data_IF_268166331775
#
_entry.id   IF_268166331775
#
_cell.length_a   1.000
_cell.length_b   1.000
_cell.length_c   1.000
_cell.angle_alpha   90.00
_cell.angle_beta   90.00
_cell.angle_gamma   90.00
#
_symmetry.space_group_name_H-M   'P 1'
#
loop_
_entity.id
_entity.type
_entity.pdbx_description
1 polymer ?
#
# COMPACT_ATOMS: atom_id res chain seq x y z
N UNK A 1 -31.63 23.74 20.29
CA UNK A 1 -30.92 22.93 18.55
C UNK A 1 -29.56 23.98 18.40
N UNK A 2 -28.51 23.52 18.77
CA UNK A 2 -27.05 23.74 18.88
C UNK A 2 -26.35 23.14 17.03
N UNK A 3 -27.19 23.69 16.10
CA UNK A 3 -26.25 23.05 15.30
C UNK A 3 -24.20 23.53 14.93
N UNK A 4 -23.55 22.48 15.62
CA UNK A 4 -22.26 22.39 15.15
C UNK A 4 -21.72 22.09 13.95
N UNK A 5 -21.65 23.45 13.41
CA UNK A 5 -21.81 23.80 12.12
C UNK A 5 -19.77 23.79 12.26
N UNK A 6 -19.21 22.66 12.33
CA UNK A 6 -17.85 22.47 12.23
C UNK A 6 -17.26 22.71 11.09
N UNK A 7 -16.42 24.16 10.72
CA UNK A 7 -15.96 24.54 9.93
C UNK A 7 -14.71 23.83 10.41
N UNK A 8 -14.43 22.19 9.35
CA UNK A 8 -13.65 21.68 9.44
C UNK A 8 -12.16 22.65 9.10
N UNK A 9 -11.27 23.00 9.77
CA UNK A 9 -10.38 23.86 8.97
C UNK A 9 -9.03 23.13 8.34
N UNK A 10 -8.58 23.73 7.36
CA UNK A 10 -7.27 22.98 6.65
C UNK A 10 -6.61 22.11 7.12
N UNK A 11 -6.09 22.36 8.73
CA UNK A 11 -4.69 21.43 9.27
C UNK A 11 -5.22 20.58 9.92
N UNK A 12 -6.60 20.24 10.10
CA UNK A 12 -7.36 19.24 10.28
C UNK A 12 -7.44 17.87 9.67
N UNK A 13 -8.15 18.71 8.38
CA UNK A 13 -8.08 17.76 6.60
C UNK A 13 -6.80 17.24 7.01
N UNK A 14 -5.66 17.53 6.35
CA UNK A 14 -4.33 17.53 6.31
C UNK A 14 -3.67 16.28 7.34
N UNK A 15 -4.14 16.76 8.82
CA UNK A 15 -3.74 15.53 10.01
C UNK A 15 -4.64 14.11 9.80
N UNK A 16 -6.26 14.43 9.92
CA UNK A 16 -6.97 13.28 9.09
C UNK A 16 -6.02 12.43 7.88
N UNK A 17 -5.95 12.70 6.85
CA UNK A 17 -5.47 12.62 5.65
C UNK A 17 -4.21 11.61 5.98
N UNK A 18 -3.32 12.53 6.85
CA UNK A 18 -2.28 11.90 7.21
C UNK A 18 -2.37 10.40 8.04
N UNK A 19 -3.15 10.38 9.09
CA UNK A 19 -3.29 9.62 9.67
C UNK A 19 -3.96 8.04 9.34
N UNK A 20 -5.13 8.57 8.46
CA UNK A 20 -5.10 7.03 7.32
C UNK A 20 -4.27 6.88 6.47
N UNK A 21 -3.28 7.91 5.96
CA UNK A 21 -2.38 7.17 5.16
C UNK A 21 -1.10 6.22 6.04
N UNK A 22 -1.44 6.59 7.58
CA UNK A 22 -0.44 5.78 8.02
C UNK A 22 -1.06 4.40 8.53
N UNK A 23 -2.13 4.06 8.60
CA UNK A 23 -3.38 2.76 8.54
C UNK A 23 -2.93 2.33 7.42
N UNK A 24 -3.40 2.74 5.92
CA UNK A 24 -2.97 2.11 5.22
C UNK A 24 -1.35 1.34 4.87
N UNK A 25 -0.18 2.07 5.29
CA UNK A 25 0.80 1.98 5.21
C UNK A 25 0.86 0.89 6.36
N UNK A 26 0.76 1.01 7.20
CA UNK A 26 0.46 -0.61 8.22
C UNK A 26 0.26 -1.88 7.88
N UNK A 27 -1.55 -1.48 6.89
CA UNK A 27 -1.49 -2.48 6.14
C UNK A 27 -0.78 -3.39 5.33
N UNK A 28 -0.05 -2.36 4.52
CA UNK A 28 1.01 -2.55 3.26
C UNK A 28 2.14 -3.60 3.99
N UNK A 29 2.67 -2.82 5.26
CA UNK A 29 3.44 -3.46 6.22
C UNK A 29 3.01 -4.99 5.92
N UNK A 30 1.80 -5.21 6.93
CA UNK A 30 0.89 -6.74 7.19
C UNK A 30 1.02 -7.30 5.87
N UNK A 31 0.83 -7.50 4.56
CA UNK A 31 0.63 -7.75 3.31
C UNK A 31 2.04 -8.19 2.63
N UNK A 32 2.80 -7.31 3.19
CA UNK A 32 4.00 -7.44 3.08
C UNK A 32 4.59 -8.51 3.52
N UNK A 33 4.46 -8.80 4.47
CA UNK A 33 4.95 -10.16 5.58
C UNK A 33 4.31 -10.80 5.56
N UNK A 34 2.71 -11.01 4.93
CA UNK A 34 1.92 -12.13 4.83
C UNK A 34 2.19 -12.59 3.01
N UNK A 35 2.62 -11.99 2.33
CA UNK A 35 3.48 -12.41 0.98
C UNK A 35 5.08 -12.79 1.66
N UNK A 36 5.80 -12.33 2.22
CA UNK A 36 6.86 -13.61 2.33
C UNK A 36 6.76 -14.32 3.47
N UNK A 37 5.78 -14.69 4.39
CA UNK A 37 5.62 -16.10 4.94
C UNK A 37 4.59 -16.98 3.56
N UNK A 38 3.93 -16.71 3.16
CA UNK A 38 3.67 -17.43 2.03
C UNK A 38 4.65 -17.73 1.14
N UNK A 39 5.28 -17.42 0.78
CA UNK A 39 6.49 -18.14 -0.13
C UNK A 39 7.42 -18.98 1.02
N UNK A 40 7.78 -19.01 2.23
CA UNK A 40 8.57 -19.37 2.63
C UNK A 40 7.70 -20.69 3.11
N UNK A 41 6.46 -20.96 3.47
CA UNK A 41 5.80 -21.72 3.69
C UNK A 41 5.30 -22.70 2.50
N UNK A 42 5.52 -22.21 1.10
CA UNK A 42 4.14 -22.42 -0.33
C UNK A 42 5.92 -23.06 -0.80
N UNK A 43 7.16 -22.11 -0.44
CA UNK A 43 7.74 -22.21 -1.60
C UNK A 43 7.77 -21.35 -2.90
N UNK A 44 6.01 -21.09 -3.37
CA UNK A 44 5.73 -20.18 -4.40
C UNK A 44 5.29 -18.96 -4.04
N UNK A 45 5.59 -17.59 -5.06
CA UNK A 45 4.98 -16.61 -4.80
C UNK A 45 3.40 -16.36 -4.63
N UNK A 46 2.59 -15.66 -3.90
CA UNK A 46 1.29 -15.09 -3.73
C UNK A 46 0.93 -14.70 -5.49
N UNK A 47 -0.34 -15.28 -5.71
CA UNK A 47 -0.85 -14.68 -6.95
C UNK A 47 -2.31 -14.21 -6.72
N UNK A 48 -3.17 -14.20 -6.04
CA UNK A 48 -4.64 -14.32 -5.44
C UNK A 48 -4.47 -13.35 -3.48
N UNK A 49 -5.58 -12.77 -3.81
CA UNK A 49 -5.36 -11.94 -2.58
C UNK A 49 -5.78 -12.88 -1.70
N UNK A 50 -6.55 -14.60 -1.87
CA UNK A 50 -6.91 -15.67 -0.77
C UNK A 50 -5.75 -16.08 -0.54
N UNK A 51 -4.57 -16.52 -1.23
CA UNK A 51 -3.28 -16.62 -0.89
C UNK A 51 -2.65 -16.15 0.54
N UNK A 52 -2.95 -14.76 0.30
CA UNK A 52 -2.49 -13.47 1.84
C UNK A 52 -3.45 -13.76 2.90
N UNK A 53 -4.57 -14.07 2.23
CA UNK A 53 -5.73 -14.18 3.70
C UNK A 53 -5.58 -15.71 4.07
N UNK A 54 -4.52 -16.55 3.53
CA UNK A 54 -3.91 -17.66 4.55
C UNK A 54 -3.52 -17.44 5.24
N UNK A 55 -2.44 -16.45 5.66
CA UNK A 55 -1.56 -16.05 6.52
C UNK A 55 -2.40 -14.86 7.19
N UNK A 56 -2.71 -13.96 6.73
CA UNK A 56 -3.30 -13.22 7.41
C UNK A 56 -4.55 -12.52 6.87
N UNK A 57 -5.59 -12.48 7.55
CA UNK A 57 -7.08 -11.77 6.89
C UNK A 57 -6.98 -10.27 5.77
N UNK A 58 -6.88 -10.57 5.11
CA UNK A 58 -6.84 -9.38 4.23
C UNK A 58 -8.20 -8.54 4.43
N UNK A 59 -8.38 -7.35 5.25
CA UNK A 59 -9.98 -6.61 5.23
C UNK A 59 -10.14 -5.96 4.16
N UNK A 60 -11.51 -6.12 3.81
CA UNK A 60 -12.24 -5.10 2.47
C UNK A 60 -12.94 -4.63 3.21
N UNK A 61 -13.75 -3.42 2.21
CA UNK A 61 -14.92 -2.88 2.70
C UNK A 61 -15.86 -3.59 2.37
N UNK A 62 -15.98 -5.32 2.24
CA UNK A 62 -17.34 -5.85 2.22
C UNK A 62 -16.72 -7.33 3.11
N UNK A 63 -15.61 -7.08 3.89
CA UNK A 63 -15.10 -8.27 4.77
C UNK A 63 -13.77 -8.83 4.26
N UNK A 64 -13.31 -9.57 5.02
CA UNK A 64 -11.74 -10.37 3.77
C UNK A 64 -11.92 -10.89 2.88
N UNK A 65 -11.43 -10.65 2.25
CA UNK A 65 -11.10 -10.75 0.79
C UNK A 65 -10.95 -12.35 0.52
N UNK A 66 -11.87 -12.96 0.01
CA UNK A 66 -11.69 -14.54 -0.18
C UNK A 66 -11.33 -15.11 -1.65
N UNK A 67 -11.46 -14.16 -2.24
CA UNK A 67 -11.19 -14.44 -3.99
C UNK A 67 -10.70 -13.22 -4.34
N UNK A 68 -9.51 -13.57 -5.73
CA UNK A 68 -9.15 -12.26 -6.72
C UNK A 68 -7.87 -12.13 -7.20
N UNK A 69 -7.46 -11.85 -8.36
CA UNK A 69 -6.05 -11.67 -8.67
C UNK A 69 -5.30 -10.23 -7.72
N UNK A 70 -4.08 -10.77 -6.97
CA UNK A 70 -3.62 -9.48 -6.59
C UNK A 70 -3.55 -8.08 -7.48
N UNK A 71 -3.80 -8.06 -9.07
CA UNK A 71 -3.68 -7.06 -9.38
C UNK A 71 -5.07 -6.38 -9.33
N UNK A 72 -6.00 -7.20 -8.77
CA UNK A 72 -7.47 -6.55 -8.77
C UNK A 72 -7.35 -5.61 -7.54
N UNK A 73 -7.73 -4.24 -7.69
CA UNK A 73 -8.17 -2.91 -7.08
C UNK A 73 -9.03 -3.75 -5.80
N UNK A 74 -9.17 -4.00 -4.42
CA UNK A 74 -9.41 -4.00 -3.27
C UNK A 74 -9.85 -2.70 -2.32
N UNK A 75 -10.61 -2.47 -1.85
CA UNK A 75 -10.88 -1.29 -0.97
C UNK A 75 -10.56 -1.48 0.36
N UNK A 76 -9.59 -0.54 0.80
CA UNK A 76 -9.80 -0.76 2.26
C UNK A 76 -10.89 -0.80 3.74
N UNK A 77 -11.24 -0.94 4.78
CA UNK A 77 -12.86 -1.15 5.47
C UNK A 77 -13.49 0.04 5.50
N UNK A 78 -12.52 0.93 5.21
CA UNK A 78 -12.49 2.59 5.34
C UNK A 78 -13.01 3.19 4.12
N UNK A 79 -13.46 2.33 3.47
CA UNK A 79 -13.15 2.68 2.14
C UNK A 79 -12.40 4.48 1.35
N UNK A 80 -11.69 4.74 2.36
CA UNK A 80 -10.69 5.71 2.01
C UNK A 80 -9.16 5.20 0.99
N UNK A 81 -9.36 4.16 0.55
CA UNK A 81 -7.80 3.91 0.05
C UNK A 81 -8.46 2.69 -1.13
N UNK A 82 -7.93 2.48 -1.96
CA UNK A 82 -7.64 1.27 -2.74
C UNK A 82 -6.41 0.46 -2.75
N UNK A 83 -5.82 -0.85 -2.92
CA UNK A 83 -4.73 -1.38 -2.87
C UNK A 83 -4.95 -1.86 -4.28
N UNK A 84 -3.70 -2.44 -4.74
CA UNK A 84 -3.35 -3.33 -5.69
C UNK A 84 -1.96 -3.50 -5.93
N UNK A 85 -1.81 -4.43 -5.97
CA UNK A 85 0.02 -4.81 -6.77
C UNK A 85 0.18 -4.16 -7.86
N UNK A 86 0.63 -3.24 -7.95
CA UNK A 86 1.60 -2.87 -9.27
C UNK A 86 2.38 -3.67 -9.26
N UNK A 87 2.36 -4.41 -11.13
CA UNK A 87 2.63 -5.81 -11.40
C UNK A 87 4.40 -5.37 -11.35
N UNK A 88 5.08 -5.83 -10.65
CA UNK A 88 6.64 -5.32 -10.27
C UNK A 88 7.60 -6.52 -11.48
N UNK A 89 8.25 -6.13 -11.68
CA UNK A 89 9.19 -7.11 -12.57
C UNK A 89 9.97 -8.62 -12.05
N UNK A 90 9.33 -9.49 -11.97
CA UNK A 90 9.63 -10.63 -11.59
C UNK A 90 8.53 -11.25 -10.78
N UNK A 91 8.99 -12.58 -10.34
CA UNK A 91 7.47 -13.21 -9.58
C UNK A 91 8.27 -13.25 -7.79
N UNK A 92 9.44 -12.95 -7.87
CA UNK A 92 9.92 -12.82 -6.26
C UNK A 92 9.53 -11.11 -5.94
N UNK A 93 9.21 -10.11 -6.98
CA UNK A 93 9.23 -8.25 -6.04
C UNK A 93 7.73 -8.36 -6.36
N UNK A 94 7.23 -7.87 -5.17
CA UNK A 94 5.96 -7.68 -4.59
C UNK A 94 6.19 -5.77 -4.67
N UNK A 95 5.05 -4.85 -5.37
CA UNK A 95 5.25 -3.70 -4.92
C UNK A 95 3.36 -3.56 -4.59
N UNK A 96 2.96 -2.75 -3.76
CA UNK A 96 1.90 -2.78 -3.08
C UNK A 96 1.26 -1.06 -3.76
N UNK A 97 0.71 -0.67 -3.63
CA UNK A 97 0.13 0.90 -4.18
C UNK A 97 -0.84 0.77 -3.54
N UNK A 98 -0.95 1.37 -2.46
CA UNK A 98 -2.49 2.01 -1.83
C UNK A 98 -2.86 3.39 -2.20
N UNK A 99 -3.78 3.72 -3.20
CA UNK A 99 -4.23 5.37 -3.72
C UNK A 99 -5.76 5.63 -3.17
N UNK A 100 -5.60 6.76 -2.50
CA UNK A 100 -6.93 7.35 -1.65
C UNK A 100 -7.80 7.57 -2.53
N UNK A 101 -8.95 7.08 -2.47
CA UNK A 101 -10.48 7.62 -2.88
C UNK A 101 -10.81 8.67 -2.65
N UNK A 102 -10.24 9.89 -3.82
CA UNK A 102 -10.57 10.92 -3.79
C UNK A 102 -10.01 11.63 -4.95
N UNK A 103 -10.09 12.97 -5.27
CA UNK A 103 -9.61 13.89 -6.27
C UNK A 103 -8.52 14.96 -5.53
N UNK A 104 -8.08 16.03 -6.58
CA UNK A 104 -7.24 16.77 -5.81
C UNK A 104 -6.09 16.68 -5.36
N UNK A 105 -6.05 17.39 -3.83
CA UNK A 105 -5.18 17.57 -3.10
C UNK A 105 -4.93 16.16 -2.21
N UNK A 106 -5.92 15.40 -2.46
CA UNK A 106 -6.15 14.21 -1.64
C UNK A 106 -5.25 13.41 -2.20
N UNK A 107 -5.58 13.18 -3.47
CA UNK A 107 -4.74 12.25 -3.92
C UNK A 107 -2.76 11.80 -4.20
N UNK A 108 -2.55 13.14 -3.48
CA UNK A 108 -0.80 12.91 -2.84
C UNK A 108 -0.67 12.61 -1.90
N UNK A 109 -1.62 11.97 -1.43
CA UNK A 109 -1.60 10.59 0.21
C UNK A 109 -1.38 9.60 -0.11
N UNK A 110 -0.85 8.92 -1.42
CA UNK A 110 -0.64 7.60 -1.68
C UNK A 110 0.29 6.99 -0.78
N UNK A 111 0.29 5.47 -0.79
CA UNK A 111 1.25 4.63 0.13
C UNK A 111 1.91 3.81 -0.88
N UNK A 112 3.18 3.80 -1.11
CA UNK A 112 3.47 2.26 -2.00
C UNK A 112 4.70 1.70 -1.49
N UNK A 113 4.53 0.42 -1.34
CA UNK A 113 5.19 -0.71 -0.27
C UNK A 113 5.64 -1.60 -1.91
N UNK A 114 6.93 -2.11 -1.37
CA UNK A 114 7.26 -2.90 -1.95
C UNK A 114 8.05 -3.92 -0.80
N UNK A 115 8.54 -5.39 -1.46
CA UNK A 115 9.06 -6.47 -0.76
C UNK A 115 9.82 -7.55 -1.75
N UNK A 116 11.03 -7.60 -2.03
CA UNK A 116 11.32 -8.54 -2.13
C UNK A 116 11.82 -9.92 -1.55
N UNK A 117 11.09 -10.96 -2.21
CA UNK A 117 10.51 -12.47 -1.45
C UNK A 117 11.98 -13.52 -1.60
N UNK A 118 13.05 -12.73 -2.33
CA UNK A 118 14.30 -13.40 -2.37
C UNK A 118 15.66 -13.30 -1.47
N UNK A 119 14.86 -11.46 -0.68
CA UNK A 119 16.31 -11.27 0.01
C UNK A 119 15.23 -10.47 1.56
N UNK A 120 14.29 -10.73 1.52
CA UNK A 120 13.34 -9.82 2.35
C UNK A 120 13.35 -8.51 2.38
N UNK A 121 13.91 -7.69 1.74
CA UNK A 121 14.43 -6.44 1.13
C UNK A 121 12.90 -5.92 1.19
N UNK A 122 11.90 -4.75 2.26
CA UNK A 122 11.12 -4.56 1.80
C UNK A 122 11.40 -3.05 2.28
N UNK A 123 10.71 -2.01 1.28
CA UNK A 123 10.88 -0.02 1.44
C UNK A 123 9.02 0.16 1.65
N UNK A 124 8.62 1.47 2.26
CA UNK A 124 7.48 1.54 2.14
C UNK A 124 7.54 3.11 2.24
N UNK A 125 7.11 4.24 1.34
CA UNK A 125 7.20 5.52 0.69
C UNK A 125 5.37 5.80 0.74
N UNK A 126 5.81 6.90 1.22
CA UNK A 126 4.26 8.35 2.18
C UNK A 126 4.44 9.26 1.19
N UNK A 127 3.56 9.30 -0.01
CA UNK A 127 2.95 10.92 -0.81
C UNK A 127 2.99 11.73 0.33
N UNK A 128 2.86 13.10 -0.14
CA UNK A 128 3.11 14.45 0.50
C UNK A 128 3.05 14.67 1.94
N UNK A 129 4.15 14.04 2.14
CA UNK A 129 4.89 13.77 3.43
C UNK A 129 5.79 15.23 3.23
N UNK A 130 6.19 15.44 4.46
CA UNK A 130 6.92 17.08 4.60
C UNK A 130 7.05 18.41 3.81
N UNK A 131 5.63 18.19 3.07
CA UNK A 131 4.81 19.67 2.22
C UNK A 131 5.19 19.09 0.80
N UNK A 132 5.84 17.81 0.34
CA UNK A 132 5.63 17.81 -1.20
C UNK A 132 4.35 17.57 -1.51
N UNK A 133 4.42 17.78 -2.52
CA UNK A 133 2.86 18.28 -3.16
C UNK A 133 2.68 17.16 -4.34
N UNK A 134 3.45 15.91 -4.49
CA UNK A 134 3.51 14.73 -5.03
C UNK A 134 2.98 13.46 -4.73
N UNK A 135 2.68 13.25 -5.16
CA UNK A 135 2.48 11.54 -4.76
C UNK A 135 3.56 10.64 -4.66
N UNK A 136 3.96 9.70 -3.89
CA UNK A 136 5.12 8.98 -3.82
C UNK A 136 5.35 8.31 -5.03
N UNK A 137 6.17 7.71 -5.69
CA UNK A 137 6.78 7.33 -6.85
C UNK A 137 7.75 5.73 -7.04
N UNK A 138 7.11 5.07 -7.80
CA UNK A 138 7.50 3.56 -7.58
C UNK A 138 9.29 3.21 -7.97
N UNK A 139 9.68 4.93 -8.61
CA UNK A 139 10.67 5.14 -8.62
C UNK A 139 11.34 5.30 -7.15
N UNK A 140 10.87 5.58 -5.89
CA UNK A 140 11.43 5.96 -4.98
C UNK A 140 12.03 4.95 -3.88
N UNK A 141 11.38 3.67 -4.16
CA UNK A 141 11.26 2.39 -3.85
C UNK A 141 12.95 1.66 -3.69
N UNK A 142 13.58 1.12 -2.33
CA UNK A 142 14.94 0.77 -2.55
C UNK A 142 14.46 -0.28 -2.63
N UNK A 143 13.84 -1.67 -2.26
CA UNK A 143 13.36 -2.58 -2.41
C UNK A 143 14.10 -3.25 -3.65
N UNK A 144 14.18 -2.66 -5.03
CA UNK A 144 14.63 -2.61 -6.64
C UNK A 144 16.39 -3.43 -6.13
N UNK A 145 16.18 -4.61 -6.78
CA UNK A 145 17.34 -5.54 -7.03
C UNK A 145 18.16 -4.65 -7.46
N UNK A 146 19.27 -3.68 -6.47
CA UNK A 146 20.53 -2.65 -7.02
C UNK A 146 20.57 -3.35 -8.33
N UNK A 147 20.19 -3.34 -9.45
CA UNK A 147 20.93 -2.84 -10.83
C UNK A 147 22.55 -2.38 -10.86
N UNK A 148 23.22 -2.72 -10.50
CA UNK A 148 24.97 -2.32 -10.40
C UNK A 148 24.99 -1.42 -11.55
N UNK A 149 25.19 -0.18 -10.84
CA UNK A 149 25.51 1.08 -11.36
C UNK A 149 26.46 1.11 -12.66
N UNK A 150 25.82 1.83 -14.15
CA UNK A 150 26.99 2.29 -14.68
C UNK A 150 27.69 2.27 -14.19
N UNK A 151 29.39 1.75 -14.02
CA UNK A 151 30.28 2.93 -14.02
C UNK A 151 30.61 3.42 -14.72
N UNK A 152 31.19 5.00 -14.79
CA UNK A 152 31.34 6.16 -15.44
C UNK A 152 32.45 5.32 -16.57
#
# INVERSE_FOLDING_TARGET
>A
MGVLSSIATPPLLNNLHRARQSEAASLLSQLAVSAATYKDEFGEAPTTWEHLSEISAVMTSNGPTTSGKLTSNISTPNRDFTINRSSGTGDDYFEFTATPIGTGAVARYNVISCIDLSNGASDIRLGGRNGLATAAATSDLTCKKSTPSPNP
#
